data_IF_422772113661
#
_entry.id   IF_422772113661
#
_cell.length_a   1.000
_cell.length_b   1.000
_cell.length_c   1.000
_cell.angle_alpha   90.00
_cell.angle_beta   90.00
_cell.angle_gamma   90.00
#
_symmetry.space_group_name_H-M   'P 1'
#
loop_
_entity.id
_entity.type
_entity.pdbx_description
1 polymer ?
#
# COMPACT_ATOMS: atom_id res chain seq x y z
N UNK A 1 -28.75 18.36 34.11
CA UNK A 1 -28.13 17.86 32.86
C UNK A 1 -27.32 16.61 32.96
N UNK A 2 -27.09 15.80 32.08
CA UNK A 2 -26.16 14.69 31.90
C UNK A 2 -25.13 14.85 31.80
N UNK A 3 -24.22 14.77 32.84
CA UNK A 3 -22.58 14.93 32.60
C UNK A 3 -22.13 14.47 31.14
N UNK A 4 -21.21 14.86 30.44
CA UNK A 4 -20.81 14.20 29.37
C UNK A 4 -19.33 14.07 29.53
N UNK A 5 -19.35 12.97 28.97
CA UNK A 5 -18.35 11.68 29.19
C UNK A 5 -16.91 11.82 28.12
N UNK A 6 -15.85 12.47 29.30
CA UNK A 6 -15.28 13.29 28.23
C UNK A 6 -13.81 12.02 28.00
N UNK A 7 -13.16 11.92 26.89
CA UNK A 7 -12.04 11.16 26.69
C UNK A 7 -11.08 10.50 27.57
N UNK A 8 -11.07 11.41 28.97
CA UNK A 8 -10.63 11.55 29.74
C UNK A 8 -10.88 9.93 30.80
N UNK A 9 -12.13 10.25 30.76
CA UNK A 9 -12.84 9.42 31.47
C UNK A 9 -13.16 8.23 30.79
N UNK A 10 -13.01 8.04 30.04
CA UNK A 10 -13.31 6.58 28.83
C UNK A 10 -12.18 5.88 29.17
N UNK A 11 -11.20 6.85 29.04
CA UNK A 11 -9.28 5.84 29.14
C UNK A 11 -9.42 5.55 31.03
N UNK A 12 -10.10 6.44 31.47
CA UNK A 12 -9.50 5.90 33.34
C UNK A 12 -10.93 5.06 33.73
N UNK A 13 -11.90 4.99 32.92
CA UNK A 13 -12.67 4.03 32.72
C UNK A 13 -12.06 2.26 32.29
N UNK A 14 -11.37 2.51 31.43
CA UNK A 14 -10.85 0.96 30.61
C UNK A 14 -9.52 0.66 30.95
N UNK A 15 -8.67 1.48 31.90
CA UNK A 15 -7.71 1.13 32.79
C UNK A 15 -8.52 0.44 34.39
N UNK A 16 -9.41 1.10 35.16
CA UNK A 16 -9.87 0.48 36.19
C UNK A 16 -10.31 -0.99 35.80
N UNK A 17 -11.08 -1.27 34.76
CA UNK A 17 -11.86 -2.63 34.33
C UNK A 17 -10.57 -3.43 34.06
N UNK A 18 -9.57 -3.17 33.32
CA UNK A 18 -7.88 -4.18 32.56
C UNK A 18 -7.30 -4.39 34.35
N UNK A 19 -7.09 -3.49 35.26
CA UNK A 19 -7.10 -3.49 36.39
C UNK A 19 -7.32 -4.60 37.30
N UNK A 20 -8.66 -4.33 37.29
CA UNK A 20 -9.68 -5.31 38.37
C UNK A 20 -9.87 -6.93 37.09
N UNK A 21 -9.53 -6.94 35.82
CA UNK A 21 -9.60 -8.36 35.27
C UNK A 21 -7.91 -8.83 35.47
N UNK A 22 -7.03 -8.37 35.40
CA UNK A 22 -5.75 -8.52 36.07
C UNK A 22 -5.78 -8.67 37.36
N UNK A 23 -5.94 -8.51 38.66
CA UNK A 23 -6.46 -8.56 39.93
C UNK A 23 -7.13 -9.83 39.93
N UNK A 24 -8.22 -10.32 39.19
CA UNK A 24 -8.72 -11.36 39.51
C UNK A 24 -7.99 -12.64 38.96
N UNK A 25 -6.96 -12.40 38.44
CA UNK A 25 -6.13 -13.47 37.55
C UNK A 25 -6.52 -13.75 36.29
N UNK A 26 -6.78 -12.54 35.58
CA UNK A 26 -7.13 -12.92 33.73
C UNK A 26 -5.84 -12.50 33.13
N UNK A 27 -5.71 -12.97 32.37
CA UNK A 27 -4.82 -13.12 31.42
C UNK A 27 -4.98 -12.51 30.13
N UNK A 28 -4.08 -11.23 29.69
CA UNK A 28 -4.44 -10.58 28.58
C UNK A 28 -3.29 -11.77 27.37
N UNK A 29 -4.41 -11.69 26.50
CA UNK A 29 -3.09 -12.48 24.70
C UNK A 29 -3.38 -11.52 24.26
N UNK A 30 -1.81 -11.58 23.62
CA UNK A 30 -1.54 -10.73 22.65
C UNK A 30 -1.80 -11.60 21.26
N UNK A 31 -2.57 -10.97 20.71
CA UNK A 31 -3.64 -11.27 19.27
C UNK A 31 -2.61 -10.46 18.05
N UNK A 32 -2.29 -11.40 16.90
CA UNK A 32 -1.45 -11.25 15.77
C UNK A 32 -2.13 -10.08 15.33
N UNK A 33 -1.93 -8.85 14.61
CA UNK A 33 -2.24 -8.08 13.44
C UNK A 33 -2.97 -8.32 12.20
N UNK A 34 -4.12 -8.65 12.17
CA UNK A 34 -4.39 -9.06 10.91
C UNK A 34 -5.52 -10.20 10.91
N UNK A 35 -5.49 -10.80 12.34
CA UNK A 35 -6.71 -11.68 12.55
C UNK A 35 -7.76 -10.91 13.04
N UNK A 36 -8.93 -11.45 12.93
CA UNK A 36 -10.44 -11.11 12.70
C UNK A 36 -11.10 -11.50 14.18
N UNK A 37 -11.83 -10.88 15.20
CA UNK A 37 -11.98 -11.95 15.76
C UNK A 37 -13.49 -12.73 15.62
N UNK A 38 -13.49 -12.82 14.46
CA UNK A 38 -14.64 -14.12 13.87
C UNK A 38 -14.38 -15.46 14.05
N UNK A 39 -14.94 -16.33 14.46
CA UNK A 39 -14.51 -17.55 14.82
C UNK A 39 -14.61 -18.49 13.49
N UNK A 40 -13.10 -19.53 13.19
CA UNK A 40 -13.58 -19.72 11.90
C UNK A 40 -14.61 -20.53 11.86
N UNK A 41 -14.79 -20.61 10.80
CA UNK A 41 -15.98 -21.67 10.41
C UNK A 41 -17.72 -20.93 10.17
N UNK A 42 -17.46 -20.27 11.30
CA UNK A 42 -18.71 -19.05 11.01
C UNK A 42 -18.23 -18.26 10.08
N UNK A 43 -19.00 -18.56 9.00
CA UNK A 43 -18.78 -17.99 7.23
C UNK A 43 -19.17 -16.11 7.98
N UNK A 44 -18.16 -15.68 7.27
CA UNK A 44 -18.60 -14.16 7.12
C UNK A 44 -20.00 -14.14 6.56
N UNK A 45 -20.76 -14.19 7.55
CA UNK A 45 -22.39 -13.06 7.29
C UNK A 45 -21.54 -11.69 6.80
N UNK A 46 -21.42 -11.64 5.64
CA UNK A 46 -21.75 -10.71 4.91
C UNK A 46 -22.87 -10.67 5.11
N UNK A 47 -23.49 -9.50 6.01
CA UNK A 47 -25.11 -9.56 6.35
C UNK A 47 -25.78 -9.85 4.72
N UNK A 48 -26.56 -10.96 4.87
CA UNK A 48 -26.94 -11.43 3.55
C UNK A 48 -28.00 -10.42 2.94
N UNK A 49 -28.38 -9.38 4.05
CA UNK A 49 -28.35 -7.82 3.61
C UNK A 49 -27.26 -6.89 2.49
N UNK A 50 -27.79 -7.55 1.30
CA UNK A 50 -26.44 -6.36 0.62
C UNK A 50 -26.65 -5.45 0.87
N UNK A 51 -26.02 -4.47 1.30
CA UNK A 51 -26.04 -3.13 2.00
C UNK A 51 -26.79 -2.03 1.03
N UNK A 52 -26.54 -2.28 -0.28
CA UNK A 52 -27.06 -1.22 -1.47
C UNK A 52 -27.66 -2.40 -2.27
N UNK A 53 -29.29 -1.89 -2.02
CA UNK A 53 -30.06 -2.56 -2.51
C UNK A 53 -30.55 -1.75 -3.73
N UNK A 54 -30.61 -0.58 -3.39
CA UNK A 54 -31.21 0.54 -4.42
C UNK A 54 -30.42 0.55 -5.66
N UNK A 55 -31.47 1.01 -6.79
CA UNK A 55 -30.43 1.00 -8.33
C UNK A 55 -29.17 2.60 -7.79
N UNK A 56 -28.80 2.21 -8.74
CA UNK A 56 -27.54 3.39 -8.70
C UNK A 56 -28.60 4.45 -9.32
N UNK A 57 -28.72 5.85 -8.43
CA UNK A 57 -29.03 7.03 -8.46
C UNK A 57 -28.74 8.08 -9.46
N UNK A 58 -29.20 8.54 -10.53
CA UNK A 58 -29.16 9.42 -11.86
C UNK A 58 -28.21 10.56 -11.01
N UNK A 59 -26.61 10.55 -11.41
CA UNK A 59 -25.94 11.89 -10.95
C UNK A 59 -25.85 12.99 -11.98
N UNK A 60 -25.99 13.84 -11.63
CA UNK A 60 -25.67 14.97 -11.83
C UNK A 60 -24.02 15.76 -12.65
N UNK A 61 -23.62 15.24 -13.85
CA UNK A 61 -22.25 15.43 -14.13
C UNK A 61 -21.77 17.14 -13.81
N UNK A 62 -20.84 17.10 -12.87
CA UNK A 62 -20.28 18.01 -12.88
C UNK A 62 -19.03 18.35 -13.73
N UNK A 63 -18.59 19.11 -15.10
CA UNK A 63 -17.67 18.59 -15.92
C UNK A 63 -16.55 19.20 -15.55
N UNK A 64 -16.41 20.18 -14.43
CA UNK A 64 -15.63 21.03 -13.98
C UNK A 64 -14.68 19.93 -13.12
N UNK A 65 -15.51 19.13 -12.11
CA UNK A 65 -14.73 18.13 -11.33
C UNK A 65 -14.05 17.29 -12.02
N UNK A 66 -14.81 16.87 -12.61
CA UNK A 66 -14.54 15.53 -13.50
C UNK A 66 -13.15 16.43 -14.29
N UNK A 67 -12.89 16.89 -15.65
CA UNK A 67 -11.66 17.64 -15.62
C UNK A 67 -10.89 18.09 -14.75
N UNK A 68 -10.97 18.25 -13.57
CA UNK A 68 -9.70 18.48 -12.45
C UNK A 68 -9.23 17.18 -11.79
N UNK A 69 -10.38 16.03 -11.79
CA UNK A 69 -9.76 14.62 -11.48
C UNK A 69 -9.17 13.93 -12.81
N UNK A 70 -9.46 14.17 -14.13
CA UNK A 70 -8.73 13.67 -14.96
C UNK A 70 -7.35 14.63 -15.04
N UNK A 71 -6.96 15.71 -15.13
CA UNK A 71 -6.05 16.78 -14.95
C UNK A 71 -4.72 16.17 -13.90
N UNK A 72 -5.90 16.00 -12.75
CA UNK A 72 -5.05 15.24 -11.64
C UNK A 72 -3.90 14.02 -11.86
N UNK A 73 -4.77 12.88 -12.87
CA UNK A 73 -4.64 11.86 -12.71
C UNK A 73 -3.60 11.34 -13.77
N UNK A 74 -3.96 12.65 -14.79
CA UNK A 74 -2.83 12.98 -16.10
C UNK A 74 -0.96 13.20 -15.61
N UNK A 75 -1.07 13.93 -14.50
CA UNK A 75 -0.21 14.36 -14.16
C UNK A 75 0.80 13.21 -13.50
N UNK A 76 -0.37 12.33 -12.64
CA UNK A 76 0.03 11.41 -11.90
C UNK A 76 0.99 10.37 -12.53
N UNK A 77 0.38 9.99 -13.80
CA UNK A 77 0.63 9.55 -14.63
C UNK A 77 2.15 9.71 -15.70
N UNK A 78 2.55 10.85 -15.64
CA UNK A 78 3.52 11.67 -16.39
C UNK A 78 4.57 11.17 -15.61
N UNK A 79 5.42 9.75 -15.64
CA UNK A 79 6.34 9.41 -15.09
C UNK A 79 7.17 10.35 -15.72
N UNK A 80 7.93 11.18 -15.19
CA UNK A 80 9.29 11.67 -16.18
C UNK A 80 10.30 10.73 -16.31
N UNK A 81 10.54 10.46 -17.83
CA UNK A 81 11.63 9.57 -18.36
C UNK A 81 12.52 10.35 -17.25
N UNK A 82 13.44 9.03 -16.83
CA UNK A 82 14.96 9.40 -16.15
C UNK A 82 15.69 9.77 -17.48
N UNK A 83 16.29 10.93 -16.86
CA UNK A 83 17.15 11.41 -17.86
C UNK A 83 18.36 10.45 -18.24
N UNK A 84 18.03 9.98 -19.93
CA UNK A 84 18.95 9.09 -20.41
C UNK A 84 20.29 9.30 -19.76
N UNK A 85 21.19 8.89 -18.67
CA UNK A 85 22.42 9.24 -18.49
C UNK A 85 23.22 9.54 -19.94
N UNK A 86 23.63 10.49 -20.41
CA UNK A 86 24.94 10.28 -21.33
C UNK A 86 25.93 9.45 -20.97
N UNK A 87 26.13 7.99 -21.26
CA UNK A 87 26.98 7.80 -21.06
C UNK A 87 27.90 7.88 -21.99
N UNK A 88 29.39 8.94 -21.43
CA UNK A 88 29.94 8.84 -22.27
C UNK A 88 30.53 7.27 -22.50
N UNK A 89 31.24 7.12 -24.29
CA UNK A 89 31.80 6.18 -24.76
C UNK A 89 32.61 5.61 -23.46
N UNK A 90 32.60 4.56 -23.54
CA UNK A 90 33.09 3.54 -22.11
C UNK A 90 34.28 2.58 -22.85
N UNK A 91 35.67 2.81 -22.64
CA UNK A 91 36.34 1.90 -23.13
C UNK A 91 36.38 0.72 -23.27
N UNK A 92 35.74 -0.26 -24.47
CA UNK A 92 35.52 -1.81 -24.44
C UNK A 92 36.65 -2.44 -24.96
N UNK A 93 36.82 -3.52 -23.98
CA UNK A 93 37.38 -4.62 -24.34
C UNK A 93 37.33 -5.58 -25.55
N UNK A 94 37.87 -5.41 -26.67
CA UNK A 94 37.46 -6.27 -27.80
C UNK A 94 37.99 -7.28 -28.31
N UNK A 95 37.67 -8.42 -28.52
CA UNK A 95 38.42 -9.50 -28.30
C UNK A 95 38.78 -9.73 -29.95
N UNK A 96 39.95 -9.89 -30.36
CA UNK A 96 40.66 -10.81 -31.41
C UNK A 96 40.46 -11.56 -32.03
N UNK A 97 40.10 -12.41 -32.86
CA UNK A 97 39.63 -14.02 -33.18
C UNK A 97 40.76 -13.90 -34.79
N UNK A 98 41.28 -15.41 -34.73
CA UNK A 98 42.34 -15.43 -36.06
C UNK A 98 41.42 -15.98 -37.13
N UNK A 99 41.79 -16.51 -37.89
CA UNK A 99 41.60 -17.06 -39.16
C UNK A 99 40.54 -18.11 -39.31
N UNK A 100 40.54 -18.47 -38.14
CA UNK A 100 39.98 -19.82 -37.69
C UNK A 100 39.13 -19.90 -36.08
N UNK A 101 38.80 -18.24 -35.87
CA UNK A 101 37.65 -17.53 -34.91
C UNK A 101 38.05 -18.21 -33.34
N UNK A 102 40.04 -19.07 -33.01
CA UNK A 102 40.06 -18.74 -32.22
C UNK A 102 40.36 -17.62 -31.57
N UNK A 103 40.08 -17.37 -29.89
CA UNK A 103 40.53 -15.92 -29.80
C UNK A 103 42.13 -15.81 -29.44
N UNK A 104 42.43 -14.78 -29.80
CA UNK A 104 43.97 -14.21 -29.90
C UNK A 104 44.39 -13.61 -28.56
N UNK A 105 43.62 -12.41 -28.60
CA UNK A 105 43.65 -11.39 -27.02
C UNK A 105 42.73 -9.97 -27.15
N UNK A 106 42.76 -9.70 -26.30
CA UNK A 106 41.83 -8.69 -25.91
C UNK A 106 42.19 -7.13 -25.59
N UNK A 107 41.88 -6.28 -26.69
CA UNK A 107 42.28 -4.99 -26.45
C UNK A 107 41.52 -3.73 -26.20
N UNK A 108 41.77 -3.11 -25.08
CA UNK A 108 40.63 -2.22 -25.35
C UNK A 108 40.66 -1.04 -26.69
N UNK A 109 39.65 -1.16 -26.83
CA UNK A 109 38.97 -0.18 -28.01
C UNK A 109 38.31 0.89 -27.25
N UNK A 110 38.65 2.59 -27.47
CA UNK A 110 37.83 3.60 -27.45
C UNK A 110 36.83 3.76 -28.59
N UNK A 111 35.61 3.47 -28.24
CA UNK A 111 34.75 3.75 -29.26
C UNK A 111 34.20 5.77 -29.60
#
# INVERSE_FOLDING_TARGET
MKKIITKADIRAHLEREMTRFLDKGGRVEEIPRGLSGHENGQSMMLPSRRLFIEPSLERTPIPEVVAAIEARRKSALKRTPAPKRNRRPQRRQKTIYDDFGEPLRRVWVDD
#
